data_IF_361277351695
#
_entry.id   IF_361277351695
#
_cell.length_a   1.000
_cell.length_b   1.000
_cell.length_c   1.000
_cell.angle_alpha   90.00
_cell.angle_beta   90.00
_cell.angle_gamma   90.00
#
_symmetry.space_group_name_H-M   'P 1'
#
loop_
_entity.id
_entity.type
_entity.pdbx_description
1 polymer ?
#
# COMPACT_ATOMS: atom_id res chain seq x y z
N UNK A 1 6.67 -28.20 -14.72
CA UNK A 1 4.68 -28.28 -14.43
C UNK A 1 4.71 -27.27 -13.14
N UNK A 2 3.61 -26.72 -13.24
CA UNK A 2 2.77 -25.30 -12.53
C UNK A 2 2.91 -26.04 -10.65
N UNK A 3 2.64 -27.06 -10.56
CA UNK A 3 2.96 -27.80 -9.18
C UNK A 3 4.27 -28.40 -8.38
N UNK A 4 5.03 -28.54 -9.37
CA UNK A 4 6.62 -29.22 -8.40
C UNK A 4 6.52 -27.39 -7.39
N UNK A 5 6.69 -26.38 -7.36
CA UNK A 5 7.50 -25.33 -6.96
C UNK A 5 6.59 -25.37 -5.10
N UNK A 6 5.41 -25.66 -5.46
CA UNK A 6 4.89 -25.99 -3.74
C UNK A 6 4.88 -26.91 -2.69
N UNK A 7 5.75 -28.06 -3.37
CA UNK A 7 6.10 -29.43 -2.86
C UNK A 7 7.64 -28.62 -2.30
N UNK A 8 8.36 -28.47 -3.08
CA UNK A 8 9.55 -27.75 -2.90
C UNK A 8 9.78 -26.86 -1.57
N UNK A 9 9.02 -26.22 -1.59
CA UNK A 9 8.93 -24.67 -0.65
C UNK A 9 8.57 -25.35 0.50
N UNK A 10 7.49 -26.49 0.77
CA UNK A 10 6.63 -26.76 1.76
C UNK A 10 8.12 -28.22 1.97
N UNK A 11 8.73 -28.64 1.55
CA UNK A 11 10.15 -29.78 2.63
C UNK A 11 11.23 -28.57 2.49
N UNK A 12 11.32 -27.52 2.08
CA UNK A 12 12.34 -26.52 2.92
C UNK A 12 11.88 -25.64 4.28
N UNK A 13 10.77 -25.51 3.93
CA UNK A 13 10.42 -25.05 5.46
C UNK A 13 9.97 -25.77 6.35
N UNK A 14 9.75 -26.75 6.14
CA UNK A 14 9.63 -28.10 6.99
C UNK A 14 10.92 -27.95 8.06
N UNK A 15 12.17 -28.04 7.40
CA UNK A 15 13.53 -28.12 8.00
C UNK A 15 13.61 -27.07 8.34
N UNK A 16 13.05 -25.75 8.68
CA UNK A 16 12.68 -24.98 9.65
C UNK A 16 11.89 -24.72 10.57
N UNK A 17 11.04 -25.62 10.79
CA UNK A 17 9.81 -26.45 11.24
C UNK A 17 8.56 -24.97 11.08
N UNK A 18 8.54 -24.44 10.12
CA UNK A 18 7.43 -23.88 9.38
C UNK A 18 6.92 -24.30 8.55
N UNK A 19 5.01 -24.09 9.09
CA UNK A 19 4.04 -24.60 7.86
C UNK A 19 3.25 -23.66 7.32
N UNK A 20 3.53 -23.62 5.85
CA UNK A 20 2.66 -22.49 4.90
C UNK A 20 1.25 -22.67 5.63
N UNK A 21 0.65 -21.18 5.87
CA UNK A 21 -1.18 -20.92 6.34
C UNK A 21 -1.92 -21.87 4.92
N UNK A 22 -2.36 -22.66 5.64
CA UNK A 22 -3.12 -23.22 4.57
C UNK A 22 -4.32 -22.24 3.12
N UNK A 23 -5.18 -21.55 3.97
CA UNK A 23 -5.60 -20.76 3.46
C UNK A 23 -4.98 -19.06 2.88
N UNK A 24 -4.10 -18.73 3.12
CA UNK A 24 -3.36 -17.06 2.69
C UNK A 24 -2.75 -18.08 1.35
N UNK A 25 -1.73 -18.65 1.66
CA UNK A 25 -1.33 -19.52 0.25
C UNK A 25 -2.25 -20.16 -0.81
N UNK A 26 -2.41 -19.51 -2.02
CA UNK A 26 -3.08 -20.07 -2.99
C UNK A 26 -2.77 -20.09 -4.28
N UNK A 27 -2.45 -21.32 -5.11
CA UNK A 27 -2.19 -20.91 -6.64
C UNK A 27 -3.45 -20.88 -7.44
N UNK A 28 -3.67 -20.18 -7.95
CA UNK A 28 -4.79 -19.36 -8.90
C UNK A 28 -3.61 -18.83 -10.28
N UNK A 29 -4.65 -18.42 -11.28
CA UNK A 29 -4.27 -18.06 -12.73
C UNK A 29 -3.74 -16.60 -12.44
N UNK A 30 -2.72 -16.25 -13.44
CA UNK A 30 -2.37 -14.87 -12.87
C UNK A 30 -2.83 -13.76 -13.88
N UNK A 31 -4.18 -13.82 -14.53
CA UNK A 31 -5.07 -13.50 -14.84
C UNK A 31 -6.05 -12.62 -14.06
N UNK A 32 -6.03 -13.22 -12.80
CA UNK A 32 -7.09 -12.78 -11.40
C UNK A 32 -6.19 -11.65 -10.90
N UNK A 33 -5.02 -11.26 -11.28
CA UNK A 33 -3.73 -10.58 -10.71
C UNK A 33 -3.49 -11.16 -9.13
N UNK A 34 -2.05 -10.77 -8.59
CA UNK A 34 -1.81 -11.78 -7.22
C UNK A 34 -1.83 -10.23 -6.26
N UNK A 35 -2.20 -10.43 -5.12
CA UNK A 35 -2.35 -9.16 -4.00
C UNK A 35 -0.73 -9.37 -3.37
N UNK A 36 -0.43 -8.38 -3.27
CA UNK A 36 1.16 -8.09 -2.87
C UNK A 36 1.45 -6.54 -2.09
N UNK A 37 1.52 -6.33 -0.75
CA UNK A 37 1.82 -5.21 -0.54
C UNK A 37 1.43 -3.83 -0.44
N UNK A 38 -0.12 -4.54 -0.51
CA UNK A 38 -1.31 -2.59 -1.13
C UNK A 38 -1.80 -2.84 -2.43
N UNK A 39 -1.29 -3.81 -3.63
CA UNK A 39 -1.41 -4.03 -5.23
C UNK A 39 -1.94 -5.12 -5.17
N UNK A 40 -2.29 -5.24 -6.39
CA UNK A 40 -2.66 -6.28 -7.17
C UNK A 40 -1.83 -6.41 -8.38
N UNK A 41 -1.30 -7.11 -8.42
CA UNK A 41 -0.38 -7.33 -9.52
C UNK A 41 -0.66 -8.47 -10.78
N UNK A 42 -1.13 -7.44 -12.01
CA UNK A 42 -0.84 -8.73 -12.71
C UNK A 42 0.03 -8.71 -14.07
N UNK A 43 -0.45 -9.10 -14.45
CA UNK A 43 0.68 -9.60 -16.07
C UNK A 43 1.17 -8.25 -16.62
N UNK A 44 0.68 -7.70 -16.94
CA UNK A 44 0.57 -6.24 -17.86
C UNK A 44 0.30 -5.33 -17.07
N UNK A 45 0.41 -5.18 -15.67
CA UNK A 45 0.06 -3.88 -14.49
C UNK A 45 -0.51 -4.02 -13.41
N UNK A 46 -0.09 -2.80 -12.16
CA UNK A 46 -0.10 -3.25 -10.97
C UNK A 46 -1.14 -2.12 -10.74
N UNK A 47 -2.09 -2.82 -9.96
CA UNK A 47 -3.39 -1.74 -9.28
C UNK A 47 -3.10 -1.23 -7.70
N UNK A 48 -3.12 -0.25 -7.74
CA UNK A 48 -3.43 -0.25 -5.80
C UNK A 48 -4.84 -0.75 -5.32
N UNK A 49 -4.61 -1.65 -3.92
CA UNK A 49 -6.18 -1.81 -3.85
C UNK A 49 -6.83 -0.69 -2.92
N UNK A 50 -8.31 -0.94 -3.09
CA UNK A 50 -9.34 -0.13 -2.33
C UNK A 50 -9.15 0.27 -1.06
N UNK A 51 -8.60 -0.79 -0.46
CA UNK A 51 -7.99 -1.09 1.48
C UNK A 51 -6.95 0.09 1.82
N UNK A 52 -5.52 0.12 0.34
CA UNK A 52 -5.22 0.77 1.16
C UNK A 52 -5.39 2.26 0.52
N UNK A 53 -5.92 2.89 -0.64
CA UNK A 53 -6.70 3.78 -0.46
C UNK A 53 -7.38 4.34 0.55
N UNK A 54 -8.29 3.67 1.23
CA UNK A 54 -8.99 4.01 2.06
C UNK A 54 -8.13 4.26 3.37
N UNK A 55 -7.10 3.60 3.81
CA UNK A 55 -6.43 3.67 4.84
C UNK A 55 -5.34 5.10 4.76
N UNK A 56 -4.89 5.29 3.39
CA UNK A 56 -4.37 6.37 3.04
C UNK A 56 -5.29 7.94 3.05
N UNK A 57 -6.50 7.48 2.73
CA UNK A 57 -7.31 9.18 2.81
C UNK A 57 -7.60 9.30 4.16
N UNK A 58 -7.96 8.28 5.49
CA UNK A 58 -7.93 8.48 6.75
C UNK A 58 -7.23 8.89 7.31
N UNK A 59 -5.55 8.42 6.98
CA UNK A 59 -4.81 8.97 7.29
C UNK A 59 -3.98 10.66 7.43
N UNK A 60 -4.32 11.00 5.83
CA UNK A 60 -4.24 12.22 4.97
C UNK A 60 -5.52 13.02 6.25
N UNK A 61 -6.69 12.71 6.68
CA UNK A 61 -7.46 13.41 7.17
C UNK A 61 -6.82 13.72 8.55
N UNK A 62 -6.25 12.64 9.57
CA UNK A 62 -6.05 12.50 10.43
C UNK A 62 -4.54 13.71 10.44
N UNK A 63 -3.78 13.70 9.43
CA UNK A 63 -2.76 14.66 9.42
C UNK A 63 -2.97 16.40 8.79
N UNK A 64 -4.15 16.33 8.21
CA UNK A 64 -4.82 17.31 8.00
C UNK A 64 -5.17 18.07 10.09
N UNK A 65 -5.91 17.30 10.52
CA UNK A 65 -6.38 18.03 11.86
C UNK A 65 -5.19 17.79 12.67
N UNK A 66 -4.13 17.43 12.66
CA UNK A 66 -3.08 17.28 13.63
C UNK A 66 -1.71 18.58 12.76
N UNK A 67 -1.72 18.83 11.32
CA UNK A 67 -1.15 19.93 11.50
C UNK A 67 -2.03 21.39 11.48
N UNK A 68 -3.54 21.70 11.04
CA UNK A 68 -4.01 22.49 11.45
C UNK A 68 -4.02 23.21 13.68
N UNK A 69 -4.09 22.50 14.16
CA UNK A 69 -3.92 22.30 15.42
C UNK A 69 -1.86 22.26 15.99
N UNK A 70 -1.04 22.71 15.20
CA UNK A 70 -0.15 22.63 15.06
C UNK A 70 1.10 21.75 15.71
N UNK A 71 0.20 20.66 16.09
CA UNK A 71 0.66 19.02 16.28
C UNK A 71 1.79 18.36 15.59
N UNK A 72 2.37 18.72 14.91
CA UNK A 72 3.06 18.38 13.88
C UNK A 72 3.64 19.42 13.26
N UNK A 73 5.04 19.37 12.79
CA UNK A 73 5.48 20.26 11.34
C UNK A 73 5.21 20.19 10.56
N UNK A 74 5.36 20.97 9.45
CA UNK A 74 5.18 21.08 7.79
C UNK A 74 6.30 20.08 7.50
N UNK A 75 7.04 19.92 8.20
CA UNK A 75 8.65 19.05 7.89
C UNK A 75 7.80 16.97 7.99
N UNK A 76 7.45 16.90 9.06
CA UNK A 76 6.43 16.08 9.36
C UNK A 76 5.37 15.13 8.69
N UNK A 77 4.42 16.72 8.30
CA UNK A 77 3.16 16.25 7.42
C UNK A 77 3.84 15.74 5.38
N UNK A 78 4.95 16.55 5.22
CA UNK A 78 5.24 16.61 3.99
C UNK A 78 6.08 14.85 3.77
N UNK A 79 6.60 14.37 5.04
CA UNK A 79 7.23 13.65 4.71
C UNK A 79 6.93 12.01 4.77
N UNK A 80 5.46 12.34 5.48
CA UNK A 80 4.32 11.25 5.54
C UNK A 80 3.74 11.23 4.31
N UNK A 81 3.43 12.31 3.59
CA UNK A 81 2.82 12.60 1.80
C UNK A 81 3.73 11.84 1.14
N UNK A 82 4.92 12.21 0.92
CA UNK A 82 5.99 11.89 0.02
C UNK A 82 6.35 10.44 0.29
N UNK A 83 5.99 9.67 1.54
CA UNK A 83 6.29 8.49 1.61
C UNK A 83 5.32 7.43 1.13
N UNK A 84 4.07 8.00 1.15
CA UNK A 84 3.06 7.35 0.72
C UNK A 84 2.76 7.76 -0.87
N UNK A 85 3.39 9.13 -1.40
CA UNK A 85 3.56 8.89 -2.91
C UNK A 85 4.27 8.25 -3.73
N UNK A 86 5.39 7.87 -2.87
CA UNK A 86 6.67 7.22 -3.38
C UNK A 86 6.12 5.40 -3.28
N UNK A 87 5.30 4.82 -2.01
CA UNK A 87 4.92 3.53 -2.37
C UNK A 87 4.10 3.33 -3.67
N UNK A 88 3.02 4.24 -3.84
CA UNK A 88 1.87 4.10 -5.15
C UNK A 88 3.01 4.27 -6.25
N UNK A 89 4.31 5.06 -6.28
CA UNK A 89 4.69 4.90 -7.46
C UNK A 89 5.16 3.74 -8.26
N UNK A 90 5.16 2.27 -7.23
CA UNK A 90 5.59 1.24 -7.74
C UNK A 90 4.31 0.22 -8.69
N UNK A 91 3.32 1.17 -8.41
CA UNK A 91 1.76 0.89 -9.55
C UNK A 91 1.60 1.64 -10.58
N UNK A 92 0.70 1.27 -11.32
CA UNK A 92 0.03 2.26 -12.26
C UNK A 92 -1.05 3.41 -11.69
N UNK A 93 -0.37 4.44 -10.51
CA UNK A 93 -1.05 5.39 -9.95
C UNK A 93 -1.10 6.48 -10.29
N UNK A 94 -0.74 6.78 -11.49
CA UNK A 94 -0.31 8.53 -12.00
C UNK A 94 -1.43 9.41 -12.16
N UNK A 95 -2.35 8.94 -12.38
CA UNK A 95 -3.49 9.82 -12.59
C UNK A 95 -4.51 9.63 -11.19
N UNK A 96 -4.51 8.47 -10.70
CA UNK A 96 -4.80 8.80 -9.22
C UNK A 96 -4.19 9.33 -8.04
N UNK A 97 -2.70 9.52 -8.17
CA UNK A 97 -2.59 10.36 -7.56
C UNK A 97 -2.32 11.87 -7.53
N UNK A 98 -2.59 12.72 -8.87
CA UNK A 98 -3.22 13.49 -9.12
C UNK A 98 -4.24 13.78 -8.60
N UNK A 99 -5.31 13.34 -8.94
CA UNK A 99 -6.46 12.88 -8.28
C UNK A 99 -6.70 13.26 -6.45
N UNK A 100 -5.83 12.51 -5.96
CA UNK A 100 -5.84 12.56 -4.67
C UNK A 100 -5.19 13.57 -4.01
N UNK A 101 -4.17 14.02 -4.77
CA UNK A 101 -3.02 15.56 -4.07
C UNK A 101 -3.93 17.29 -4.75
N UNK A 102 -4.77 16.46 -5.65
CA UNK A 102 -5.56 18.04 -5.97
C UNK A 102 -6.75 18.06 -5.17
N UNK A 103 -7.22 16.88 -4.35
CA UNK A 103 -7.77 17.14 -3.34
C UNK A 103 -7.40 17.43 -1.84
N UNK A 104 -6.16 17.13 -1.31
CA UNK A 104 -5.87 17.52 -0.59
C UNK A 104 -5.01 18.97 0.37
N UNK A 105 -5.54 19.82 0.63
CA UNK A 105 -5.36 20.77 1.31
C UNK A 105 -5.18 20.97 3.05
N UNK A 106 -3.65 21.31 3.28
CA UNK A 106 -3.51 21.48 4.49
C UNK A 106 -2.84 23.06 5.00
N UNK A 107 -4.49 23.54 5.67
CA UNK A 107 -4.13 24.77 6.55
C UNK A 107 -3.47 24.97 7.80
N UNK A 108 -2.83 25.85 8.24
CA UNK A 108 -2.36 26.09 9.93
C UNK A 108 -3.12 27.26 10.29
N UNK A 109 -4.13 27.16 11.06
CA UNK A 109 -4.43 28.13 11.95
C UNK A 109 -3.30 29.39 12.62
N UNK A 110 -3.56 30.38 12.25
CA UNK A 110 -2.60 31.26 12.63
C UNK A 110 -2.31 31.48 13.88
N UNK A 111 -1.13 31.56 14.45
CA UNK A 111 -0.63 31.75 15.76
C UNK A 111 -1.28 32.65 16.26
N UNK A 112 -2.18 33.03 17.12
CA UNK A 112 -2.20 33.92 18.51
C UNK A 112 -1.01 34.85 19.31
#
# INVERSE_FOLDING_TARGET
GRTASRPAVESYLARLRLKIHPVKSQLFETRYGANFVGFRVFPEHIRVRNDNLRRARARFKQLQKAYSRDQISFSRLTQSVQSWAAHLKHGDTGRLRQDIFDQLVFTRAPKS
#
